data_IF_366203787486
#
_entry.id   IF_366203787486
#
_cell.length_a   1.000
_cell.length_b   1.000
_cell.length_c   1.000
_cell.angle_alpha   90.00
_cell.angle_beta   90.00
_cell.angle_gamma   90.00
#
_symmetry.space_group_name_H-M   'P 1'
#
loop_
_entity.id
_entity.type
_entity.pdbx_description
1 polymer ?
#
# COMPACT_ATOMS: atom_id res chain seq x y z
N UNK A 1 -18.64 32.92 27.95
CA UNK A 1 -17.39 32.92 28.00
C UNK A 1 -16.28 32.84 27.36
N UNK A 2 -15.32 34.31 26.59
CA UNK A 2 -14.74 33.81 25.55
C UNK A 2 -13.38 33.03 26.50
N UNK A 3 -13.09 32.10 25.91
CA UNK A 3 -11.06 31.69 26.27
C UNK A 3 -10.16 32.95 25.59
N UNK A 4 -9.49 32.90 26.33
CA UNK A 4 -8.49 34.19 26.43
C UNK A 4 -7.18 33.86 25.59
N UNK A 5 -7.06 34.16 24.69
CA UNK A 5 -6.09 33.59 23.17
C UNK A 5 -4.35 34.19 23.69
N UNK A 6 -3.44 33.69 23.45
CA UNK A 6 -2.00 34.58 23.65
C UNK A 6 -1.48 33.86 22.59
N UNK A 7 -0.06 34.95 22.23
CA UNK A 7 0.53 34.29 20.63
C UNK A 7 1.16 33.12 20.99
N UNK A 8 1.37 32.80 19.42
CA UNK A 8 2.40 31.33 19.68
C UNK A 8 3.80 31.79 19.75
N UNK A 9 4.57 30.88 20.08
CA UNK A 9 6.15 30.96 20.21
C UNK A 9 6.87 30.83 18.21
N UNK A 10 6.16 30.77 17.47
CA UNK A 10 6.66 31.00 16.27
C UNK A 10 5.40 31.54 15.56
N UNK A 11 5.81 32.48 14.66
CA UNK A 11 4.51 32.82 13.76
C UNK A 11 4.00 31.56 12.79
N UNK A 12 4.38 30.80 12.36
CA UNK A 12 3.76 29.46 11.88
C UNK A 12 2.90 28.69 12.72
N UNK A 13 3.09 28.71 14.32
CA UNK A 13 2.29 28.47 15.37
C UNK A 13 0.99 29.20 15.81
N UNK A 14 -0.04 28.33 15.56
CA UNK A 14 -1.58 29.09 16.01
C UNK A 14 -1.31 29.43 17.60
N UNK A 15 -2.12 30.51 17.59
CA UNK A 15 -2.54 30.87 19.23
C UNK A 15 -3.01 29.88 20.19
N UNK A 16 -2.52 29.95 21.29
CA UNK A 16 -2.24 29.32 22.66
C UNK A 16 -3.75 29.64 22.95
N UNK A 17 -4.43 28.92 24.15
CA UNK A 17 -5.28 29.14 24.94
C UNK A 17 -5.08 28.48 26.04
N UNK A 18 -5.89 28.84 27.37
CA UNK A 18 -5.73 28.27 28.74
C UNK A 18 -6.98 27.15 28.50
N UNK A 19 -6.54 25.95 28.30
CA UNK A 19 -7.79 24.90 27.87
C UNK A 19 -8.39 24.21 28.74
N UNK A 20 -9.97 24.78 28.70
CA UNK A 20 -10.65 24.35 29.95
C UNK A 20 -10.98 22.91 30.33
N UNK A 21 -10.62 21.90 29.39
CA UNK A 21 -10.50 20.95 29.86
C UNK A 21 -9.52 20.51 30.35
N UNK A 22 -8.08 20.73 30.97
CA UNK A 22 -7.40 20.24 30.90
C UNK A 22 -6.36 21.43 32.13
N UNK A 23 -7.17 22.37 32.13
CA UNK A 23 -5.91 24.20 32.64
C UNK A 23 -4.61 24.17 32.12
N UNK A 24 -4.04 23.25 31.30
CA UNK A 24 -3.30 23.77 30.49
C UNK A 24 -3.25 24.11 29.51
N UNK A 25 -1.89 26.00 29.42
CA UNK A 25 -2.14 26.74 28.10
C UNK A 25 -1.31 25.89 26.87
N UNK A 26 -2.38 25.48 25.69
CA UNK A 26 -1.77 24.84 24.89
C UNK A 26 -2.28 24.93 23.18
N UNK A 27 -1.83 24.34 22.71
CA UNK A 27 -1.94 25.28 21.11
C UNK A 27 -3.87 25.33 20.75
N UNK A 28 -4.10 26.13 20.36
CA UNK A 28 -5.83 26.16 20.12
C UNK A 28 -6.27 25.19 18.97
N UNK A 29 -7.22 24.03 19.02
CA UNK A 29 -7.80 23.47 17.88
C UNK A 29 -9.20 23.84 17.12
N UNK A 30 -10.00 23.95 17.92
CA UNK A 30 -11.71 24.02 17.95
C UNK A 30 -12.59 24.38 18.96
N UNK A 31 -13.37 25.04 19.63
CA UNK A 31 -14.30 25.53 20.28
C UNK A 31 -13.75 25.57 21.66
N UNK A 32 -12.48 25.92 21.60
CA UNK A 32 -11.49 26.83 23.14
C UNK A 32 -11.25 25.70 23.37
N UNK A 33 -10.65 24.91 22.68
CA UNK A 33 -9.89 23.26 23.84
C UNK A 33 -8.74 22.80 23.12
N UNK A 34 -8.19 22.50 23.50
CA UNK A 34 -6.45 21.82 22.66
C UNK A 34 -7.53 20.66 22.06
N UNK A 35 -6.13 20.16 21.37
CA UNK A 35 -6.51 19.28 20.56
C UNK A 35 -6.74 17.92 21.41
N UNK A 36 -6.04 17.58 22.90
CA UNK A 36 -6.56 16.58 22.93
C UNK A 36 -7.67 16.39 23.86
N UNK A 37 -8.02 17.53 24.20
CA UNK A 37 -9.59 18.04 24.68
C UNK A 37 -10.97 18.17 23.97
N UNK A 38 -9.90 18.91 22.80
CA UNK A 38 -11.01 18.38 22.02
C UNK A 38 -11.41 17.44 21.79
N UNK A 39 -10.43 16.49 21.11
CA UNK A 39 -10.78 14.97 20.90
C UNK A 39 -11.75 14.13 21.78
N UNK A 40 -11.44 14.29 22.69
CA UNK A 40 -11.82 13.41 24.20
C UNK A 40 -13.32 13.89 24.20
N UNK A 41 -13.49 15.18 24.73
CA UNK A 41 -14.69 15.50 25.37
C UNK A 41 -15.60 15.95 24.67
N UNK A 42 -15.57 16.73 23.11
CA UNK A 42 -16.38 17.45 22.06
C UNK A 42 -16.27 16.78 20.90
N UNK A 43 -15.27 15.99 20.50
CA UNK A 43 -15.07 15.27 18.95
C UNK A 43 -16.41 14.32 18.99
N UNK A 44 -17.21 14.30 18.44
CA UNK A 44 -18.74 13.35 18.43
C UNK A 44 -18.17 12.59 16.79
N UNK A 45 -17.84 12.13 16.23
CA UNK A 45 -17.63 12.03 14.64
C UNK A 45 -18.76 11.12 14.11
N UNK A 46 -20.08 12.02 13.16
CA UNK A 46 -21.15 11.54 12.62
C UNK A 46 -21.41 9.88 12.24
N UNK A 47 -21.78 9.06 12.67
CA UNK A 47 -22.16 7.68 12.13
C UNK A 47 -22.93 8.13 10.78
N UNK A 48 -22.49 7.13 9.91
CA UNK A 48 -22.90 6.98 8.40
C UNK A 48 -23.49 5.40 7.97
N UNK A 49 -24.09 5.27 7.40
CA UNK A 49 -24.30 4.24 6.49
C UNK A 49 -23.19 4.17 5.28
N UNK A 50 -22.24 3.47 5.61
CA UNK A 50 -21.42 3.25 3.75
C UNK A 50 -21.62 3.14 3.26
N UNK A 51 -21.55 4.34 2.10
CA UNK A 51 -22.22 3.78 0.72
C UNK A 51 -21.26 2.82 0.21
N UNK A 52 -19.97 2.35 0.11
CA UNK A 52 -19.62 1.44 -0.33
C UNK A 52 -19.95 -0.23 0.41
N UNK A 53 -19.82 -0.16 1.85
CA UNK A 53 -19.93 -1.26 2.63
C UNK A 53 -21.13 -1.84 3.28
N UNK A 54 -22.12 -0.52 3.13
CA UNK A 54 -23.38 -0.66 4.26
C UNK A 54 -23.65 -0.89 5.45
N UNK A 55 -22.41 -0.93 5.99
CA UNK A 55 -22.27 -0.77 8.18
C UNK A 55 -22.31 0.60 8.50
N UNK A 56 -22.79 0.59 9.03
CA UNK A 56 -23.34 2.20 10.05
C UNK A 56 -21.96 2.56 11.05
N UNK A 57 -21.42 3.74 10.29
CA UNK A 57 -19.90 3.08 10.85
C UNK A 57 -19.46 4.81 11.12
N UNK A 58 -18.43 4.97 11.31
CA UNK A 58 -18.11 6.56 11.08
C UNK A 58 -17.71 7.40 10.09
N UNK A 59 -18.18 8.42 9.58
CA UNK A 59 -18.24 8.54 8.35
C UNK A 59 -16.37 9.35 8.65
N UNK A 60 -15.98 9.03 7.21
CA UNK A 60 -14.31 9.94 6.86
C UNK A 60 -14.72 10.88 6.09
N UNK A 61 -14.84 10.32 4.91
CA UNK A 61 -15.08 11.67 3.66
C UNK A 61 -16.30 11.07 2.81
N UNK A 62 -16.84 11.40 1.79
CA UNK A 62 -17.71 11.33 0.50
C UNK A 62 -18.85 10.15 0.69
N UNK A 63 -19.04 10.08 2.17
CA UNK A 63 -20.29 8.93 3.09
C UNK A 63 -19.51 7.68 2.66
N UNK A 64 -18.36 7.36 3.22
CA UNK A 64 -17.56 6.32 3.20
C UNK A 64 -16.75 6.09 4.63
N UNK A 65 -16.62 5.19 5.15
CA UNK A 65 -16.06 4.89 6.10
C UNK A 65 -14.99 4.93 5.70
N UNK A 66 -13.82 5.20 7.19
CA UNK A 66 -12.34 5.01 7.15
C UNK A 66 -11.82 4.02 5.94
N UNK A 67 -12.17 2.64 6.42
CA UNK A 67 -11.52 1.44 5.44
C UNK A 67 -11.81 1.84 3.95
N UNK A 68 -13.29 2.04 4.01
CA UNK A 68 -13.54 2.33 2.53
C UNK A 68 -13.14 3.23 1.93
N UNK A 69 -12.81 4.48 2.27
CA UNK A 69 -12.46 5.61 2.02
C UNK A 69 -10.75 5.51 1.72
N UNK A 70 -10.06 4.76 2.47
CA UNK A 70 -8.64 4.59 2.42
C UNK A 70 -8.72 3.48 0.81
N UNK A 71 -9.18 2.42 1.04
CA UNK A 71 -9.12 1.32 -0.38
C UNK A 71 -9.67 1.79 -1.31
N UNK A 72 -10.56 2.79 -1.67
CA UNK A 72 -10.94 3.29 -2.90
C UNK A 72 -10.01 4.40 -3.56
N UNK A 73 -9.52 5.13 -2.34
CA UNK A 73 -8.78 6.71 -2.64
C UNK A 73 -7.57 6.27 -2.76
N UNK A 74 -6.69 5.49 -2.04
CA UNK A 74 -5.59 5.91 -1.56
C UNK A 74 -4.86 4.26 -1.98
N UNK A 75 -5.44 3.50 -2.62
CA UNK A 75 -5.08 2.38 -3.03
C UNK A 75 -3.53 2.30 -3.96
N UNK A 76 -3.89 3.17 -5.05
CA UNK A 76 -2.49 3.14 -5.46
C UNK A 76 -1.12 3.76 -4.96
N UNK A 77 -1.79 5.28 -3.80
CA UNK A 77 -0.41 5.25 -3.13
C UNK A 77 0.07 4.56 -2.84
N UNK A 78 -0.42 3.94 -1.90
CA UNK A 78 0.01 2.50 -1.23
C UNK A 78 0.74 1.69 -2.25
N UNK A 79 0.22 0.93 -3.18
CA UNK A 79 0.83 -0.02 -4.37
C UNK A 79 2.22 0.77 -4.57
N UNK A 80 2.20 2.28 -5.01
CA UNK A 80 3.07 2.69 -5.56
C UNK A 80 4.31 2.93 -4.39
N UNK A 81 4.17 3.26 -2.91
CA UNK A 81 5.06 2.76 -2.31
C UNK A 81 5.07 1.50 -1.52
N UNK A 82 4.71 0.27 -2.01
CA UNK A 82 5.10 -0.45 -1.43
C UNK A 82 6.28 -1.36 -2.81
N UNK A 83 5.85 -0.80 -4.11
CA UNK A 83 6.54 -1.18 -5.24
C UNK A 83 7.96 -0.43 -5.26
N UNK A 84 7.92 1.02 -4.57
CA UNK A 84 9.19 1.53 -4.52
C UNK A 84 9.97 0.73 -3.11
N UNK A 85 9.41 0.49 -2.24
CA UNK A 85 10.02 -0.38 -1.09
C UNK A 85 10.45 -1.63 -1.45
N UNK A 86 9.92 -2.48 -2.41
CA UNK A 86 10.17 -3.90 -2.10
C UNK A 86 10.80 -4.07 -3.54
N UNK A 87 11.24 -3.56 -4.35
CA UNK A 87 11.63 -3.88 -5.90
C UNK A 87 12.02 -2.32 -6.59
N UNK A 88 12.13 -1.24 -5.72
CA UNK A 88 13.39 0.09 -6.35
C UNK A 88 12.44 0.09 -7.71
N UNK A 89 11.71 0.35 -8.26
CA UNK A 89 10.98 0.46 -9.50
C UNK A 89 9.76 1.51 -9.36
N UNK A 90 9.12 2.11 -10.58
CA UNK A 90 8.67 3.27 -10.40
C UNK A 90 7.23 2.09 -10.64
N UNK A 91 5.49 2.99 -10.85
CA UNK A 91 4.20 2.40 -10.37
C UNK A 91 3.77 1.84 -11.53
N UNK A 92 4.03 3.03 -12.88
CA UNK A 92 3.64 2.33 -14.34
C UNK A 92 4.52 1.93 -14.54
N UNK A 93 5.88 1.57 -14.50
CA UNK A 93 6.80 -0.05 -14.85
C UNK A 93 6.14 -1.56 -14.55
N UNK A 94 5.60 -1.44 -13.55
CA UNK A 94 5.17 -2.00 -12.06
C UNK A 94 4.18 -2.61 -12.74
N UNK A 95 2.82 -1.75 -13.22
CA UNK A 95 1.30 -1.79 -13.95
C UNK A 95 1.77 -2.62 -15.48
N UNK A 96 3.05 -2.33 -16.09
CA UNK A 96 2.93 -2.66 -17.35
C UNK A 96 3.79 -3.57 -17.64
N UNK A 97 4.63 -4.64 -16.55
CA UNK A 97 4.74 -5.59 -16.46
C UNK A 97 4.11 -6.49 -16.11
N UNK A 98 3.00 -6.36 -15.11
CA UNK A 98 2.19 -6.97 -13.81
C UNK A 98 0.59 -6.67 -14.75
N UNK A 99 0.80 -6.30 -16.25
CA UNK A 99 -0.56 -6.52 -17.19
C UNK A 99 -1.12 -7.87 -17.27
N UNK A 100 -0.43 -8.97 -17.42
CA UNK A 100 -0.54 -10.47 -18.48
C UNK A 100 0.63 -11.59 -17.81
N UNK A 101 0.32 -12.59 -17.47
CA UNK A 101 1.27 -13.01 -17.28
C UNK A 101 1.73 -14.01 -18.77
N UNK A 102 2.77 -13.56 -18.76
CA UNK A 102 3.94 -13.87 -19.67
C UNK A 102 3.68 -15.45 -20.22
N UNK A 103 3.50 -16.62 -19.07
CA UNK A 103 3.42 -18.36 -19.29
C UNK A 103 2.42 -18.36 -20.13
N UNK A 104 1.14 -17.89 -19.55
CA UNK A 104 -0.63 -18.11 -19.66
C UNK A 104 -0.78 -17.75 -20.25
N UNK A 105 -1.05 -16.28 -20.52
CA UNK A 105 -1.64 -15.09 -20.46
C UNK A 105 -2.72 -14.59 -19.63
N UNK A 106 -2.57 -15.22 -18.49
CA UNK A 106 -3.54 -14.49 -17.64
C UNK A 106 -3.90 -13.17 -17.14
N UNK A 107 -4.77 -12.51 -17.06
CA UNK A 107 -4.71 -10.95 -16.49
C UNK A 107 -5.25 -10.38 -16.01
N UNK A 108 -5.53 -11.08 -14.41
CA UNK A 108 -6.27 -10.54 -13.75
C UNK A 108 -5.34 -10.35 -12.58
N UNK A 109 -4.49 -11.43 -12.39
CA UNK A 109 -3.75 -11.77 -10.63
C UNK A 109 -2.21 -11.62 -11.05
N UNK A 110 -1.53 -10.77 -11.33
CA UNK A 110 0.05 -10.75 -12.04
C UNK A 110 1.13 -10.38 -10.73
N UNK A 111 2.02 -11.11 -10.61
CA UNK A 111 2.94 -10.32 -9.40
C UNK A 111 4.39 -10.75 -10.44
N UNK A 112 5.20 -10.11 -9.81
CA UNK A 112 6.25 -9.16 -11.12
C UNK A 112 7.56 -10.34 -10.36
N UNK A 113 8.20 -11.10 -11.57
CA UNK A 113 9.54 -11.88 -10.97
C UNK A 113 10.61 -11.56 -11.48
N UNK A 114 11.90 -11.93 -10.92
CA UNK A 114 13.30 -11.61 -11.24
C UNK A 114 13.29 -12.45 -11.73
N UNK A 115 13.97 -13.13 -12.87
CA UNK A 115 14.28 -14.03 -13.97
C UNK A 115 15.73 -14.74 -13.07
N UNK A 116 16.44 -13.69 -12.46
CA UNK A 116 17.80 -14.25 -11.86
C UNK A 116 17.80 -13.95 -10.56
N UNK A 117 16.36 -14.16 -9.70
CA UNK A 117 15.96 -14.26 -8.59
C UNK A 117 16.76 -12.75 -7.52
N UNK A 118 17.43 -12.37 -8.28
CA UNK A 118 18.13 -10.67 -7.73
C UNK A 118 17.32 -9.75 -7.80
N UNK A 119 16.50 -9.50 -6.45
CA UNK A 119 15.88 -8.55 -6.11
C UNK A 119 16.27 -7.26 -6.45
N UNK A 120 17.62 -7.15 -6.00
CA UNK A 120 18.57 -5.49 -7.03
C UNK A 120 18.19 -5.19 -8.67
N UNK A 121 18.35 -6.34 -9.36
CA UNK A 121 18.52 -6.39 -10.74
C UNK A 121 17.22 -5.72 -11.35
N UNK A 122 17.18 -4.51 -11.58
CA UNK A 122 15.83 -4.25 -12.13
C UNK A 122 15.70 -4.08 -13.57
N UNK A 123 16.97 -4.36 -14.10
CA UNK A 123 17.11 -4.48 -16.19
C UNK A 123 15.78 -4.95 -16.42
N UNK A 124 14.99 -4.49 -17.25
CA UNK A 124 13.68 -4.87 -17.78
C UNK A 124 13.49 -6.11 -18.37
N UNK A 125 14.57 -6.39 -18.92
CA UNK A 125 15.02 -7.73 -19.29
C UNK A 125 14.56 -8.94 -18.21
N UNK A 126 15.15 -8.54 -17.09
CA UNK A 126 14.90 -9.60 -15.98
C UNK A 126 13.85 -9.58 -15.12
N UNK A 127 12.59 -8.90 -15.77
CA UNK A 127 11.12 -9.01 -14.76
C UNK A 127 10.30 -9.07 -15.68
N UNK A 128 9.49 -10.23 -14.81
CA UNK A 128 8.59 -10.57 -15.61
C UNK A 128 6.86 -10.10 -14.96
N UNK A 129 6.14 -10.86 -15.79
CA UNK A 129 4.73 -10.70 -15.23
C UNK A 129 4.41 -12.34 -14.94
N UNK A 130 4.04 -12.78 -14.06
CA UNK A 130 3.30 -14.12 -13.63
C UNK A 130 2.63 -14.01 -12.75
N UNK A 131 1.30 -14.48 -13.22
CA UNK A 131 0.43 -15.59 -12.30
C UNK A 131 0.42 -16.08 -11.26
N UNK A 132 0.14 -15.91 -10.06
CA UNK A 132 0.07 -16.77 -8.80
C UNK A 132 0.30 -18.14 -9.22
N UNK A 133 -0.25 -19.02 -10.03
CA UNK A 133 -0.12 -20.23 -10.15
C UNK A 133 1.46 -20.56 -11.06
N UNK A 134 1.62 -19.73 -11.69
CA UNK A 134 2.80 -19.54 -12.94
C UNK A 134 4.30 -19.33 -12.13
N UNK A 135 3.74 -18.27 -10.92
CA UNK A 135 5.19 -17.51 -10.16
C UNK A 135 5.20 -19.01 -9.57
N UNK A 136 4.31 -19.39 -8.98
CA UNK A 136 5.06 -20.76 -8.39
C UNK A 136 5.51 -22.11 -8.67
N UNK A 137 5.02 -22.43 -9.72
CA UNK A 137 5.69 -23.45 -11.15
C UNK A 137 6.99 -23.26 -11.08
N UNK A 138 7.61 -21.64 -11.29
CA UNK A 138 8.69 -21.77 -12.09
C UNK A 138 9.24 -21.81 -10.92
N UNK A 139 9.30 -21.68 -9.55
CA UNK A 139 9.91 -21.85 -8.60
C UNK A 139 9.86 -23.87 -7.80
N UNK A 140 8.98 -24.25 -8.59
CA UNK A 140 9.21 -26.24 -8.60
C UNK A 140 9.78 -26.59 -9.82
N UNK A 141 10.55 -27.61 -9.47
CA UNK A 141 11.51 -28.47 -10.34
C UNK A 141 10.23 -29.54 -11.27
N UNK A 142 9.36 -30.16 -10.85
CA UNK A 142 8.85 -30.83 -11.45
C UNK A 142 8.00 -29.85 -12.82
N UNK A 143 7.42 -28.64 -12.36
CA UNK A 143 7.05 -27.74 -13.31
C UNK A 143 8.40 -26.72 -14.03
N UNK A 144 9.25 -26.40 -13.74
CA UNK A 144 9.97 -25.29 -14.20
C UNK A 144 10.77 -25.30 -16.24
N UNK A 145 10.68 -26.97 -16.46
CA UNK A 145 10.52 -27.30 -17.91
C UNK A 145 9.88 -26.54 -18.29
N UNK A 146 8.57 -26.86 -18.01
CA UNK A 146 6.88 -26.19 -19.09
C UNK A 146 7.36 -25.40 -18.86
N UNK A 147 7.31 -24.16 -17.32
CA UNK A 147 7.23 -22.55 -17.23
C UNK A 147 8.35 -22.59 -18.16
N UNK A 148 9.86 -22.60 -17.97
CA UNK A 148 10.78 -21.99 -19.54
C UNK A 148 10.34 -22.64 -20.86
N UNK A 149 10.03 -23.31 -21.04
CA UNK A 149 9.55 -23.63 -22.63
C UNK A 149 8.21 -22.96 -22.87
N UNK A 150 7.28 -22.60 -22.26
CA UNK A 150 5.96 -21.66 -22.45
C UNK A 150 7.02 -19.63 -22.25
N UNK A 151 8.17 -19.67 -21.83
CA UNK A 151 8.76 -18.22 -22.02
C UNK A 151 9.96 -18.05 -22.64
N UNK A 152 10.27 -19.18 -23.49
CA UNK A 152 11.23 -19.42 -24.69
C UNK A 152 10.37 -19.09 -26.14
N UNK A 153 9.30 -19.59 -25.94
CA UNK A 153 8.12 -19.18 -27.14
C UNK A 153 7.47 -17.93 -27.21
N UNK A 154 7.93 -17.30 -26.09
CA UNK A 154 7.70 -15.67 -26.00
C UNK A 154 8.54 -15.02 -26.12
N UNK A 155 10.43 -15.42 -26.14
CA UNK A 155 11.14 -14.81 -27.19
C UNK A 155 11.79 -14.02 -25.48
N UNK A 156 12.00 -15.11 -24.20
CA UNK A 156 12.55 -14.50 -22.89
C UNK A 156 13.96 -15.66 -22.93
N UNK A 157 14.59 -15.19 -22.21
CA UNK A 157 15.97 -15.92 -22.29
C UNK A 157 15.68 -16.53 -21.18
N UNK A 158 15.83 -17.56 -20.67
CA UNK A 158 15.49 -18.37 -19.69
C UNK A 158 16.63 -18.47 -18.93
N UNK A 159 17.93 -18.35 -19.44
CA UNK A 159 19.41 -19.22 -18.73
C UNK A 159 19.56 -18.93 -17.55
N UNK A 160 18.84 -18.04 -16.63
CA UNK A 160 19.05 -17.43 -15.78
C UNK A 160 17.76 -18.24 -14.44
N UNK A 161 17.32 -18.60 -15.28
CA UNK A 161 15.88 -19.52 -14.62
C UNK A 161 16.89 -21.11 -13.36
N UNK A 162 16.63 -20.96 -12.41
CA UNK A 162 17.14 -22.02 -11.67
C UNK A 162 15.82 -22.65 -10.60
N UNK A 163 15.22 -23.75 -10.76
CA UNK A 163 14.85 -24.11 -9.52
C UNK A 163 15.33 -23.93 -8.35
N UNK A 164 14.12 -23.46 -7.35
CA UNK A 164 14.83 -22.73 -5.90
C UNK A 164 14.46 -24.17 -5.17
N UNK A 165 15.23 -25.18 -5.12
CA UNK A 165 15.35 -26.17 -4.19
C UNK A 165 15.37 -25.82 -2.69
N UNK A 166 13.38 -25.90 -2.49
CA UNK A 166 13.18 -25.74 -1.33
C UNK A 166 13.65 -27.30 0.06
N UNK A 167 14.70 -27.74 -0.87
CA UNK A 167 15.38 -28.15 0.18
C UNK A 167 16.77 -27.90 1.03
N UNK A 168 16.23 -27.07 1.95
CA UNK A 168 16.89 -26.48 3.41
C UNK A 168 16.59 -27.89 4.16
N UNK A 169 17.29 -29.08 3.62
CA UNK A 169 17.83 -30.34 4.71
C UNK A 169 17.77 -29.67 5.65
N UNK A 170 17.47 -29.88 6.65
CA UNK A 170 17.55 -30.03 8.66
C UNK A 170 18.24 -31.23 8.52
N UNK A 171 19.34 -31.95 7.93
CA UNK A 171 19.70 -32.91 8.97
C UNK A 171 20.25 -32.69 10.53
#
# INVERSE_FOLDING_TARGET
MGTKKYPGSNPNEGYLIDCPGCGKRLPHKAKGHCFNCYRKLIWKPKKITCKNCGKLKRNHAFGLCDLCYHRIHNYDTILKYNIKKLHNIELYVYKEITKECLSCGFNKVVELHHLDRNKKNNAKRNLIGLCPNCHKMIHSYTFLKEIKENLRRKGIDVSKISSSNYFKGKR
#
